data_IF_369856801005
#
_entry.id   IF_369856801005
#
_cell.length_a   1.000
_cell.length_b   1.000
_cell.length_c   1.000
_cell.angle_alpha   90.00
_cell.angle_beta   90.00
_cell.angle_gamma   90.00
#
_symmetry.space_group_name_H-M   'P 1'
#
loop_
_entity.id
_entity.type
_entity.pdbx_description
1 polymer ?
#
# COMPACT_ATOMS: atom_id res chain seq x y z
N UNK A 1 -7.22 5.72 -23.69
CA UNK A 1 -6.48 4.46 -23.44
C UNK A 1 -7.69 3.21 -23.06
N UNK A 2 -7.55 1.95 -23.18
CA UNK A 2 -8.02 1.03 -22.83
C UNK A 2 -8.00 0.88 -21.37
N UNK A 3 -8.74 0.74 -20.47
CA UNK A 3 -8.07 0.60 -18.73
C UNK A 3 -7.08 -0.49 -19.06
N UNK A 4 -7.41 -1.72 -19.66
CA UNK A 4 -6.27 -2.60 -19.63
C UNK A 4 -4.96 -2.09 -20.03
N UNK A 5 -4.65 -1.00 -20.74
CA UNK A 5 -3.17 -0.95 -21.47
C UNK A 5 -2.48 0.47 -20.23
N UNK A 6 -3.46 1.01 -19.24
CA UNK A 6 -3.48 1.77 -18.42
C UNK A 6 -2.62 1.35 -16.89
N UNK A 7 -3.46 -0.05 -16.55
CA UNK A 7 -3.47 -1.03 -15.73
C UNK A 7 -1.69 -1.39 -15.69
N UNK A 8 -1.62 -1.66 -17.43
CA UNK A 8 -0.40 -2.75 -17.32
C UNK A 8 1.18 -1.33 -17.36
N UNK A 9 1.00 0.43 -17.95
CA UNK A 9 1.57 0.96 -17.83
C UNK A 9 2.03 1.09 -16.44
N UNK A 10 0.90 1.43 -15.64
CA UNK A 10 0.87 1.44 -13.68
C UNK A 10 1.54 0.37 -13.04
N UNK A 11 0.62 -0.59 -13.21
CA UNK A 11 1.52 -1.86 -12.30
C UNK A 11 3.11 -1.83 -12.05
N UNK A 12 4.00 -1.17 -13.26
CA UNK A 12 5.12 -1.36 -13.62
C UNK A 12 5.82 -0.06 -11.87
N UNK A 13 4.71 0.84 -12.15
CA UNK A 13 5.29 2.15 -11.58
C UNK A 13 4.72 1.89 -9.44
N UNK A 14 3.23 1.10 -9.34
CA UNK A 14 2.42 0.93 -8.32
C UNK A 14 2.77 0.02 -7.42
N UNK A 15 2.83 -1.58 -8.36
CA UNK A 15 3.01 -2.40 -7.84
C UNK A 15 5.10 -2.75 -6.86
N UNK A 16 4.23 -3.08 -5.71
CA UNK A 16 6.02 -3.55 -4.84
C UNK A 16 6.06 -5.08 -5.37
N UNK A 17 7.57 -5.34 -5.89
CA UNK A 17 8.01 -6.29 -6.18
C UNK A 17 8.24 -7.81 -5.16
N UNK A 18 7.99 -8.92 -4.87
CA UNK A 18 8.22 -9.60 -3.96
C UNK A 18 8.92 -9.26 -3.46
N UNK A 19 9.86 -9.88 -4.34
CA UNK A 19 11.61 -9.53 -3.90
C UNK A 19 12.23 -8.28 -2.68
N UNK A 20 11.06 -6.98 -3.21
CA UNK A 20 11.06 -5.93 -2.21
C UNK A 20 10.67 -6.67 -0.94
N UNK A 21 9.21 -6.39 -1.03
CA UNK A 21 8.21 -6.96 -0.48
C UNK A 21 8.87 -8.03 1.05
N UNK A 22 9.07 -8.97 0.45
CA UNK A 22 9.93 -10.22 1.58
C UNK A 22 11.45 -9.88 1.90
N UNK A 23 11.89 -8.39 1.66
CA UNK A 23 13.23 -8.81 1.61
C UNK A 23 14.02 -8.46 3.11
N UNK A 24 14.39 -9.31 3.90
CA UNK A 24 14.59 -9.21 5.23
C UNK A 24 16.12 -8.77 5.69
N UNK A 25 16.77 -8.17 4.88
CA UNK A 25 17.74 -7.43 5.21
C UNK A 25 18.17 -6.11 6.02
N UNK A 26 18.94 -5.94 6.99
CA UNK A 26 19.19 -5.16 8.08
C UNK A 26 18.78 -3.42 7.48
N UNK A 27 18.90 -2.66 6.40
CA UNK A 27 18.50 -1.91 5.67
C UNK A 27 16.87 -1.97 5.05
N UNK A 28 15.84 -1.59 4.86
CA UNK A 28 14.82 -1.78 4.45
C UNK A 28 15.08 -1.38 3.26
N UNK A 29 14.53 -2.29 1.40
CA UNK A 29 14.00 -1.26 0.39
C UNK A 29 13.57 -0.48 0.39
N UNK A 30 13.08 0.16 1.40
CA UNK A 30 11.46 1.16 1.80
C UNK A 30 12.33 2.52 2.32
N UNK A 31 13.67 2.16 2.94
CA UNK A 31 14.62 3.32 3.47
C UNK A 31 14.52 4.53 2.59
N UNK A 32 14.54 4.44 1.45
CA UNK A 32 15.53 5.27 0.59
C UNK A 32 14.14 6.45 -0.23
N UNK A 33 13.80 7.37 0.08
CA UNK A 33 13.09 8.11 -0.59
C UNK A 33 12.82 7.63 -1.99
N UNK A 34 11.29 7.45 -2.12
CA UNK A 34 10.37 7.14 -3.77
C UNK A 34 9.57 8.66 -3.91
N UNK A 35 9.46 8.75 -5.61
CA UNK A 35 8.50 9.35 -5.72
C UNK A 35 7.34 8.77 -5.16
N UNK A 36 6.46 10.13 -4.98
CA UNK A 36 5.01 10.41 -4.40
C UNK A 36 4.32 9.36 -5.50
N UNK A 37 3.43 7.98 -5.07
CA UNK A 37 2.51 7.61 -6.20
C UNK A 37 1.48 8.06 -6.13
N UNK A 38 1.05 9.51 -5.54
CA UNK A 38 -0.21 10.47 -5.69
C UNK A 38 -0.15 10.80 -7.09
N UNK A 39 1.15 11.29 -7.64
CA UNK A 39 1.32 11.73 -8.77
C UNK A 39 0.46 11.11 -10.16
N UNK A 40 0.63 10.04 -9.96
CA UNK A 40 -0.58 9.17 -11.14
C UNK A 40 -2.16 8.96 -10.86
N UNK A 41 -2.34 9.64 -9.42
CA UNK A 41 -3.96 9.16 -9.20
C UNK A 41 -4.27 10.60 -9.75
N UNK A 42 -3.91 12.01 -9.59
CA UNK A 42 -4.39 12.92 -9.88
C UNK A 42 -4.31 13.26 -11.84
N UNK A 43 -3.74 12.64 -12.44
CA UNK A 43 -3.78 13.11 -13.93
C UNK A 43 -5.19 12.93 -14.43
N UNK A 44 -5.58 12.00 -14.16
CA UNK A 44 -7.31 12.13 -14.84
C UNK A 44 -8.71 11.28 -13.82
N UNK A 45 -9.32 11.20 -13.89
CA UNK A 45 -10.78 10.46 -13.28
C UNK A 45 -9.86 8.65 -13.53
N UNK A 46 -9.86 8.63 -14.98
CA UNK A 46 -9.82 7.19 -15.55
C UNK A 46 -8.62 6.72 -14.62
N UNK A 47 -7.21 7.40 -15.10
CA UNK A 47 -5.74 6.70 -14.16
C UNK A 47 -6.49 6.58 -12.65
N UNK A 48 -7.20 7.77 -11.75
CA UNK A 48 -7.08 7.70 -10.46
C UNK A 48 -8.15 6.22 -10.37
N UNK A 49 -8.97 5.76 -11.00
CA UNK A 49 -9.70 4.70 -10.66
C UNK A 49 -9.30 3.39 -11.37
N UNK A 50 -8.23 3.16 -12.00
CA UNK A 50 -7.20 2.09 -12.17
C UNK A 50 -6.01 1.92 -11.26
N UNK A 51 -5.45 3.16 -10.99
CA UNK A 51 -3.91 3.52 -9.89
C UNK A 51 -4.78 2.71 -8.66
N UNK A 52 -5.99 3.19 -8.27
CA UNK A 52 -6.14 3.05 -6.45
C UNK A 52 -6.48 1.86 -6.57
N UNK A 53 -7.18 0.64 -6.67
CA UNK A 53 -6.61 -0.84 -6.66
C UNK A 53 -5.26 -1.21 -6.52
N UNK A 54 -3.84 -0.89 -7.43
CA UNK A 54 -3.01 -1.58 -7.42
C UNK A 54 -2.06 -0.79 -6.45
N UNK A 55 -2.35 0.71 -5.94
CA UNK A 55 -1.78 1.34 -4.80
C UNK A 55 -1.88 1.05 -3.43
N UNK A 56 -3.17 0.66 -3.34
CA UNK A 56 -3.69 -0.58 -2.31
C UNK A 56 -3.02 -1.53 -1.83
N UNK A 57 -3.01 -2.43 -3.00
CA UNK A 57 -2.72 -3.55 -3.00
C UNK A 57 -1.44 -4.44 -2.42
N UNK A 58 -0.03 -3.05 -2.25
CA UNK A 58 0.45 -3.42 -1.34
C UNK A 58 0.67 -2.66 -0.19
N UNK A 59 0.86 -2.41 0.91
CA UNK A 59 1.29 -1.48 2.12
C UNK A 59 1.90 -1.61 3.17
N UNK A 60 2.84 -0.49 2.90
CA UNK A 60 4.35 -0.76 4.00
C UNK A 60 4.26 0.68 4.81
N UNK A 61 4.37 -0.24 6.19
CA UNK A 61 4.14 0.85 7.46
C UNK A 61 5.27 1.13 8.02
N UNK A 62 6.26 2.44 7.90
CA UNK A 62 7.17 2.54 8.31
C UNK A 62 7.45 3.58 9.73
N UNK A 63 6.36 4.07 9.93
CA UNK A 63 6.04 4.99 11.06
C UNK A 63 4.58 5.50 11.69
N UNK A 64 4.48 5.90 12.82
CA UNK A 64 3.30 5.93 13.23
C UNK A 64 2.49 6.67 12.56
N UNK A 65 3.06 8.42 12.04
CA UNK A 65 2.22 8.80 10.78
C UNK A 65 1.19 8.06 9.68
N UNK A 66 2.43 7.24 9.47
CA UNK A 66 1.77 6.19 8.40
C UNK A 66 0.47 5.17 8.74
N UNK A 67 0.89 4.94 10.14
CA UNK A 67 -0.28 4.11 11.01
C UNK A 67 -1.44 4.61 11.05
N UNK A 68 -1.51 5.98 11.55
CA UNK A 68 -2.56 6.79 11.60
C UNK A 68 -3.38 7.39 10.83
N UNK A 69 -2.95 7.88 9.23
CA UNK A 69 -2.85 8.18 8.25
C UNK A 69 -3.81 7.02 7.63
N UNK A 70 -3.18 5.74 7.37
CA UNK A 70 -4.15 4.08 6.99
C UNK A 70 -5.09 4.06 8.16
N UNK A 71 -5.20 4.43 9.54
CA UNK A 71 -6.19 3.81 10.21
C UNK A 71 -7.52 5.23 9.42
N UNK A 72 -7.29 6.36 9.53
CA UNK A 72 -8.27 6.79 9.33
C UNK A 72 -8.52 6.78 7.74
N UNK A 73 -7.77 6.82 6.61
CA UNK A 73 -8.25 6.39 5.47
C UNK A 73 -9.17 4.91 5.21
N UNK A 74 -8.47 4.18 6.11
CA UNK A 74 -10.07 3.25 5.77
C UNK A 74 -11.46 2.95 6.34
N UNK A 75 -11.15 3.88 7.96
CA UNK A 75 -12.13 4.50 8.25
C UNK A 75 -13.54 5.36 7.51
N UNK A 76 -12.72 5.65 6.93
CA UNK A 76 -13.29 7.01 5.94
C UNK A 76 -13.82 6.43 4.43
N UNK A 77 -12.66 5.55 4.43
CA UNK A 77 -13.10 5.03 2.59
C UNK A 77 -12.99 3.77 3.27
N UNK A 78 -14.32 2.90 4.20
CA UNK A 78 -14.36 1.24 4.37
C UNK A 78 -14.36 0.53 2.62
N UNK A 79 -14.67 1.04 1.73
CA UNK A 79 -14.19 0.45 0.34
C UNK A 79 -12.67 0.30 -0.13
N UNK A 80 -12.00 0.77 0.14
CA UNK A 80 -10.46 0.66 0.28
C UNK A 80 -10.09 -0.64 0.46
N UNK A 81 -10.36 -1.22 1.99
CA UNK A 81 -9.98 -2.20 2.93
C UNK A 81 -9.85 -3.11 1.94
N UNK A 82 -10.83 -4.34 1.29
CA UNK A 82 -10.64 -5.53 0.87
C UNK A 82 -9.81 -5.03 -0.90
N UNK A 83 -9.06 -4.06 -1.22
CA UNK A 83 -8.02 -3.69 -1.91
C UNK A 83 -6.05 -4.01 -1.29
N UNK A 84 -6.36 -4.27 0.05
CA UNK A 84 -5.14 -4.82 0.95
C UNK A 84 -5.07 -5.85 0.36
N UNK A 85 -3.65 -6.20 0.26
CA UNK A 85 -3.57 -7.94 -0.02
C UNK A 85 -2.36 -8.42 0.58
N UNK A 86 -1.39 -7.29 0.80
CA UNK A 86 -0.05 -7.24 0.95
C UNK A 86 0.28 -6.38 2.19
N UNK A 87 0.48 -6.48 3.49
CA UNK A 87 1.13 -5.53 4.33
C UNK A 87 2.54 -6.43 4.83
N UNK A 88 2.97 -5.05 5.04
CA UNK A 88 4.81 -5.32 5.26
C UNK A 88 4.60 -3.74 6.90
N UNK A 89 4.94 -4.29 8.20
CA UNK A 89 4.91 -3.53 9.37
C UNK A 89 6.68 -3.66 9.34
N UNK A 90 7.40 -2.18 9.42
CA UNK A 90 8.85 -2.09 9.44
C UNK A 90 8.48 -1.28 11.32
N UNK A 91 8.33 -1.81 12.52
CA UNK A 91 8.74 -1.40 13.60
C UNK A 91 7.01 -1.63 14.69
N UNK A 92 6.89 -1.55 15.45
CA UNK A 92 5.66 -1.77 16.47
C UNK A 92 4.67 -0.28 16.56
N UNK A 93 3.52 -0.45 15.72
CA UNK A 93 2.63 0.59 16.23
C UNK A 93 1.05 0.50 17.05
N UNK A 94 1.11 -0.48 17.45
CA UNK A 94 -0.11 -0.90 18.87
C UNK A 94 -1.27 -0.93 18.30
N UNK A 95 -2.35 -0.16 18.50
CA UNK A 95 -3.44 -0.42 18.58
C UNK A 95 -3.82 0.40 16.80
N UNK A 96 -3.38 0.78 16.26
CA UNK A 96 -3.36 0.91 14.73
C UNK A 96 -3.51 -0.28 13.97
N UNK A 97 -2.25 -0.93 14.26
CA UNK A 97 -1.63 -1.89 13.46
C UNK A 97 -2.84 -3.11 13.78
N UNK A 98 -3.62 -3.05 15.12
CA UNK A 98 -4.78 -3.91 15.28
C UNK A 98 -5.99 -3.44 14.61
N UNK A 99 -6.09 -2.40 13.98
CA UNK A 99 -7.24 -1.73 13.34
C UNK A 99 -6.96 -1.89 11.85
N UNK A 100 -6.09 -1.39 10.88
CA UNK A 100 -5.64 -2.09 9.92
C UNK A 100 -5.70 -3.18 9.31
N UNK A 101 -4.95 -4.64 10.54
CA UNK A 101 -4.92 -5.46 9.75
C UNK A 101 -6.98 -6.29 10.55
N UNK A 102 -7.48 -5.95 11.39
CA UNK A 102 -9.02 -6.47 11.50
C UNK A 102 -9.87 -5.97 10.40
N UNK A 103 -9.65 -4.48 9.45
CA UNK A 103 -10.07 -3.73 8.78
C UNK A 103 -10.30 -4.08 7.29
N UNK A 104 -9.03 -5.06 6.89
CA UNK A 104 -8.82 -5.61 5.17
C UNK A 104 -8.62 -7.37 5.55
N UNK A 105 -9.83 -7.39 5.73
CA UNK A 105 -10.00 -8.82 5.44
C UNK A 105 -9.55 -10.33 4.05
N UNK A 106 -8.42 -9.32 3.32
CA UNK A 106 -8.10 -9.99 2.07
C UNK A 106 -6.04 -9.66 2.41
N UNK A 107 -6.51 -9.44 3.11
CA UNK A 107 -4.48 -9.87 3.72
C UNK A 107 -4.23 -11.20 3.42
N UNK A 108 -3.46 -11.52 2.51
CA UNK A 108 -2.79 -12.69 2.08
C UNK A 108 -1.00 -12.72 2.50
N UNK A 109 -0.59 -11.80 2.62
CA UNK A 109 0.98 -11.77 2.56
C UNK A 109 0.89 -9.88 3.59
N UNK A 110 1.45 -10.95 4.85
CA UNK A 110 2.31 -10.58 6.13
C UNK A 110 3.68 -10.34 6.19
N UNK A 111 4.46 -9.76 6.27
CA UNK A 111 5.75 -8.96 6.80
C UNK A 111 5.95 -8.33 8.16
N UNK A 112 6.55 -8.91 9.28
CA UNK A 112 6.98 -7.95 10.52
C UNK A 112 7.82 -7.91 10.62
N UNK A 113 8.73 -6.95 11.33
CA UNK A 113 10.13 -6.60 11.50
C UNK A 113 10.03 -5.80 12.49
N UNK A 114 11.01 -5.46 13.43
CA UNK A 114 11.60 -4.53 14.61
C UNK A 114 12.84 -3.91 14.48
#
# INVERSE_FOLDING_TARGET
LPDELVKEMLSSLLLVPESKFFNVRKISPFATPSPSCSAYLVVCKQWMRVATPLLYDCIVVRSKAQAQAMTQVLKNNPNFSPLVKKLRVEGGFGMQMNHIITSCPNITDLTLSL
#
